data_IF_930939347309
#
_entry.id   IF_930939347309
#
_cell.length_a   1.000
_cell.length_b   1.000
_cell.length_c   1.000
_cell.angle_alpha   90.00
_cell.angle_beta   90.00
_cell.angle_gamma   90.00
#
_symmetry.space_group_name_H-M   'P 1'
#
loop_
_entity.id
_entity.type
_entity.pdbx_description
1 polymer ?
#
# COMPACT_ATOMS: atom_id res chain seq x y z
N UNK A 1 10.77 -26.90 -0.05
CA UNK A 1 10.70 -25.76 1.14
C UNK A 1 10.78 -24.37 0.84
N UNK A 2 10.19 -23.68 0.47
CA UNK A 2 10.63 -22.50 0.04
C UNK A 2 10.52 -21.31 0.94
N UNK A 3 11.63 -20.78 1.08
CA UNK A 3 11.95 -19.85 2.31
C UNK A 3 10.50 -18.33 1.57
N UNK A 4 9.68 -18.68 2.86
CA UNK A 4 9.10 -17.76 3.08
C UNK A 4 9.69 -16.88 3.80
N UNK A 5 10.17 -15.61 2.76
CA UNK A 5 11.31 -13.88 3.19
C UNK A 5 10.84 -14.07 4.56
N UNK A 6 11.87 -13.77 5.24
CA UNK A 6 11.60 -12.76 6.74
C UNK A 6 11.00 -11.63 6.61
N UNK A 7 11.43 -10.81 5.33
CA UNK A 7 11.63 -9.73 4.89
C UNK A 7 9.55 -9.80 4.89
N UNK A 8 8.68 -10.78 4.29
CA UNK A 8 7.04 -10.41 3.84
C UNK A 8 6.86 -10.35 5.54
N UNK A 9 7.30 -11.40 6.22
CA UNK A 9 6.50 -11.74 8.04
C UNK A 9 6.53 -10.24 8.25
N UNK A 10 7.65 -9.36 8.48
CA UNK A 10 7.98 -8.37 9.42
C UNK A 10 6.67 -6.84 8.67
N UNK A 11 7.06 -7.04 6.93
CA UNK A 11 6.07 -6.06 6.45
C UNK A 11 4.59 -5.86 6.56
N UNK A 12 4.38 -7.84 6.66
CA UNK A 12 2.73 -7.99 6.99
C UNK A 12 2.39 -7.37 8.63
N UNK A 13 3.22 -7.66 9.34
CA UNK A 13 3.17 -7.27 10.86
C UNK A 13 3.04 -5.89 10.88
N UNK A 14 3.79 -5.11 9.99
CA UNK A 14 4.01 -3.96 10.11
C UNK A 14 2.24 -3.07 9.30
N UNK A 15 1.65 -3.48 8.38
CA UNK A 15 0.65 -3.37 7.86
C UNK A 15 0.01 -3.23 9.23
N UNK A 16 -0.14 -4.83 9.30
CA UNK A 16 -1.22 -4.99 10.52
C UNK A 16 -1.32 -4.71 11.90
N UNK A 17 -0.43 -3.54 12.17
CA UNK A 17 -0.08 -2.73 13.29
C UNK A 17 -0.67 -1.51 13.30
N UNK A 18 -1.11 -0.80 11.66
CA UNK A 18 -1.40 -0.10 11.40
C UNK A 18 -2.52 0.18 10.41
N UNK A 19 -3.92 0.10 11.36
CA UNK A 19 -5.49 0.22 10.54
C UNK A 19 -5.26 1.01 9.38
N UNK A 20 -4.89 2.12 9.12
CA UNK A 20 -5.20 2.59 8.04
C UNK A 20 -4.15 2.47 7.19
N UNK A 21 -3.13 2.31 7.35
CA UNK A 21 -1.99 1.35 6.22
C UNK A 21 -2.63 0.54 5.70
N UNK A 22 -3.09 -0.59 6.45
CA UNK A 22 -3.82 -1.76 5.73
C UNK A 22 -4.81 -1.31 4.86
N UNK A 23 -5.52 -0.63 5.45
CA UNK A 23 -7.23 0.08 4.67
C UNK A 23 -6.52 0.77 3.01
N UNK A 24 -5.27 1.94 3.46
CA UNK A 24 -4.84 2.19 2.12
C UNK A 24 -4.39 1.42 1.15
N UNK A 25 -3.61 -0.07 1.39
CA UNK A 25 -2.96 -0.59 0.86
C UNK A 25 -3.97 -1.19 0.10
N UNK A 26 -5.05 -1.82 0.66
CA UNK A 26 -6.43 -2.24 0.13
C UNK A 26 -7.46 -1.50 -0.77
N UNK A 27 -6.99 -0.32 -0.61
CA UNK A 27 -7.86 0.51 -1.65
C UNK A 27 -6.91 0.91 -3.17
N UNK A 28 -5.63 0.98 -3.17
CA UNK A 28 -4.73 0.62 -4.29
C UNK A 28 -4.46 -0.30 -4.89
N UNK A 29 -5.49 -0.13 -5.83
CA UNK A 29 -5.66 -1.95 -6.85
C UNK A 29 -5.25 -1.26 -8.30
N UNK A 30 -4.84 -0.05 -8.41
CA UNK A 30 -3.90 0.02 -9.92
C UNK A 30 -3.26 1.32 -9.60
N UNK A 31 -2.55 1.87 -10.65
CA UNK A 31 -1.66 3.31 -11.00
C UNK A 31 -2.85 4.71 -10.56
N UNK A 32 -2.45 4.99 -9.09
CA UNK A 32 -3.83 5.64 -8.71
C UNK A 32 -2.98 7.16 -8.17
N UNK A 33 -3.38 8.26 -8.16
CA UNK A 33 -2.80 9.50 -7.45
C UNK A 33 -3.32 9.20 -6.06
N UNK A 34 -2.56 10.16 -5.16
CA UNK A 34 -2.75 10.59 -3.46
C UNK A 34 -4.41 10.84 -3.09
N UNK A 35 -4.87 11.37 -4.56
CA UNK A 35 -5.92 11.92 -4.24
C UNK A 35 -7.26 11.34 -4.59
N UNK A 36 -7.20 10.37 -5.35
CA UNK A 36 -8.12 9.17 -5.97
C UNK A 36 -8.04 8.25 -4.84
N UNK A 37 -6.63 7.77 -4.29
CA UNK A 37 -6.35 6.87 -3.11
C UNK A 37 -6.83 7.32 -1.62
N UNK A 38 -6.76 9.12 -1.40
CA UNK A 38 -7.26 9.59 -0.32
C UNK A 38 -9.16 9.09 -0.42
N UNK A 39 -9.06 9.48 -1.45
CA UNK A 39 -11.05 9.45 -1.65
C UNK A 39 -11.47 7.99 -1.29
N UNK A 40 -10.91 7.38 -1.99
CA UNK A 40 -11.10 5.46 -1.77
C UNK A 40 -11.25 5.07 -0.39
N UNK A 41 -10.02 5.57 0.22
CA UNK A 41 -10.09 5.38 1.73
C UNK A 41 -10.21 5.87 2.60
N UNK A 42 -10.93 7.49 2.31
CA UNK A 42 -11.56 8.36 3.18
C UNK A 42 -10.90 8.91 4.19
N UNK A 43 -9.39 8.87 3.74
CA UNK A 43 -8.27 9.50 4.70
C UNK A 43 -8.47 11.04 3.75
N UNK A 44 -7.81 11.42 4.68
CA UNK A 44 -7.14 13.08 4.32
C UNK A 44 -5.96 12.93 3.29
N UNK A 45 -5.88 13.67 2.30
CA UNK A 45 -4.83 13.55 1.71
C UNK A 45 -2.79 13.89 2.51
N UNK A 46 -3.27 14.76 3.08
CA UNK A 46 -2.37 14.47 4.21
C UNK A 46 -1.60 13.05 4.43
N UNK A 47 -2.81 12.93 5.42
CA UNK A 47 -2.03 11.36 5.46
C UNK A 47 -1.90 10.35 4.44
N UNK A 48 -2.62 10.59 3.65
CA UNK A 48 -2.40 9.20 2.13
C UNK A 48 -0.94 9.74 1.81
N UNK A 49 -0.48 11.08 1.82
CA UNK A 49 0.86 11.18 1.04
C UNK A 49 1.60 10.90 2.40
N UNK A 50 1.59 11.01 3.73
CA UNK A 50 2.36 10.69 4.84
C UNK A 50 2.85 8.30 4.28
N UNK A 51 1.26 7.93 4.55
CA UNK A 51 1.67 6.83 4.11
C UNK A 51 2.07 6.40 3.11
N UNK A 52 1.59 6.91 1.87
CA UNK A 52 2.54 6.39 0.34
C UNK A 52 3.73 7.17 0.49
N UNK A 53 4.41 7.86 1.43
CA UNK A 53 5.74 8.37 1.95
C UNK A 53 6.69 6.99 2.54
N UNK A 54 5.88 6.40 3.14
CA UNK A 54 6.28 5.03 4.26
C UNK A 54 6.27 3.89 3.15
N UNK A 55 5.33 3.69 2.37
CA UNK A 55 5.33 2.69 1.56
C UNK A 55 6.52 2.85 0.13
N UNK A 56 6.49 4.09 0.37
CA UNK A 56 8.03 4.60 -1.20
C UNK A 56 9.01 3.92 -0.11
N UNK A 57 9.29 4.48 0.66
CA UNK A 57 10.38 3.47 2.04
C UNK A 57 10.75 2.30 2.05
N UNK A 58 9.77 1.83 2.10
CA UNK A 58 9.70 0.27 2.71
C UNK A 58 9.77 -0.55 1.40
N UNK A 59 9.64 -0.07 0.03
CA UNK A 59 9.65 -0.23 -1.47
C UNK A 59 7.85 -0.73 -1.31
N UNK A 60 7.14 -0.99 -0.73
CA UNK A 60 5.38 -1.25 -1.00
C UNK A 60 5.18 -0.85 -2.28
N UNK A 61 5.14 0.89 -2.34
CA UNK A 61 4.92 1.08 -3.53
C UNK A 61 5.80 1.90 -4.55
N UNK A 62 5.99 2.55 -5.85
CA UNK A 62 6.52 3.01 -6.52
C UNK A 62 5.82 4.00 -6.91
N UNK A 63 6.02 5.39 -7.23
CA UNK A 63 5.94 6.75 -8.21
C UNK A 63 6.34 5.83 -9.62
N UNK A 64 5.27 5.86 -10.42
CA UNK A 64 5.48 6.17 -11.73
C UNK A 64 6.25 7.06 -12.46
N UNK A 65 5.58 8.53 -11.91
CA UNK A 65 5.71 9.59 -12.53
C UNK A 65 6.26 10.60 -11.69
N UNK A 66 7.43 10.55 -11.38
CA UNK A 66 8.18 11.36 -10.52
C UNK A 66 8.66 12.59 -11.06
N UNK A 67 8.75 12.71 -12.39
CA UNK A 67 8.78 13.89 -13.47
C UNK A 67 7.93 15.04 -13.12
N UNK A 68 6.27 14.68 -12.50
CA UNK A 68 5.19 15.07 -12.56
C UNK A 68 5.14 16.08 -11.08
N UNK A 69 4.69 17.33 -11.38
CA UNK A 69 4.73 17.91 -9.86
C UNK A 69 2.69 17.80 -9.27
N UNK A 70 2.14 17.20 -9.87
CA UNK A 70 1.18 17.28 -9.81
C UNK A 70 0.37 16.03 -10.19
N UNK A 71 -0.45 15.46 -10.07
CA UNK A 71 -0.99 13.87 -10.42
C UNK A 71 -0.09 12.62 -10.35
N UNK A 72 0.75 12.96 -9.38
CA UNK A 72 1.61 11.59 -9.34
C UNK A 72 1.18 10.35 -9.00
N UNK A 73 1.27 9.20 -10.07
CA UNK A 73 0.85 7.99 -9.88
C UNK A 73 1.74 7.29 -9.08
N UNK A 74 0.88 6.41 -8.17
CA UNK A 74 1.50 5.33 -7.32
C UNK A 74 1.35 4.20 -7.35
N UNK A 75 2.05 3.26 -7.75
CA UNK A 75 1.45 1.52 -8.01
C UNK A 75 2.45 0.81 -7.10
N UNK A 76 1.15 -0.26 -6.53
CA UNK A 76 2.13 -1.29 -5.53
C UNK A 76 2.66 -2.20 -6.19
N UNK A 77 3.76 -2.44 -5.23
CA UNK A 77 4.90 -3.41 -6.43
C UNK A 77 4.46 -4.58 -6.20
N UNK A 78 4.98 -6.21 -6.67
CA UNK A 78 4.38 -7.62 -6.99
C UNK A 78 4.42 -7.87 -5.34
N UNK A 79 5.64 -7.75 -4.78
CA UNK A 79 5.60 -8.43 -3.36
C UNK A 79 4.10 -7.61 -2.84
N UNK A 80 4.05 -6.26 -2.69
CA UNK A 80 2.71 -6.00 -1.87
C UNK A 80 1.03 -6.15 -2.16
N UNK A 81 1.10 -6.48 -4.03
CA UNK A 81 -0.06 -7.20 -4.41
C UNK A 81 -0.14 -8.72 -3.58
N UNK A 82 0.80 -9.38 -3.24
CA UNK A 82 0.39 -10.72 -2.91
C UNK A 82 0.26 -10.52 -1.62
N UNK A 83 0.74 -9.38 -0.81
CA UNK A 83 0.31 -8.81 0.85
C UNK A 83 -1.07 -8.63 1.02
N UNK A 84 -1.39 -7.84 0.05
CA UNK A 84 -2.83 -7.10 -0.14
C UNK A 84 -3.61 -8.21 -0.13
N UNK A 85 -3.74 -9.06 -1.28
CA UNK A 85 -4.45 -10.07 -1.75
C UNK A 85 -4.62 -11.44 -0.49
N UNK A 86 -3.68 -11.78 0.06
CA UNK A 86 -3.74 -12.72 1.74
C UNK A 86 -4.09 -12.05 2.81
N UNK A 87 -4.07 -10.33 2.86
CA UNK A 87 -4.63 -9.52 3.57
C UNK A 87 -6.99 -9.45 3.30
N UNK A 88 -6.77 -9.40 2.27
CA UNK A 88 -8.24 -9.64 1.70
C UNK A 88 -8.79 -10.86 1.60
N UNK A 89 -7.83 -12.25 1.74
CA UNK A 89 -8.73 -13.27 2.07
C UNK A 89 -8.64 -13.50 3.44
N UNK A 90 -7.51 -13.07 4.51
CA UNK A 90 -7.99 -13.27 5.68
C UNK A 90 -9.11 -12.54 6.09
N UNK A 91 -9.93 -11.07 5.51
CA UNK A 91 -10.92 -10.58 5.74
C UNK A 91 -11.94 -11.05 5.63
N UNK A 92 -12.43 -12.18 4.48
CA UNK A 92 -13.16 -12.57 4.22
C UNK A 92 -13.53 -13.77 4.60
N UNK A 93 -13.04 -14.26 5.70
CA UNK A 93 -12.84 -15.59 7.11
C UNK A 93 -13.15 -14.98 8.12
N UNK A 94 -13.53 -13.84 8.30
CA UNK A 94 -14.05 -12.86 9.69
C UNK A 94 -15.37 -12.49 9.56
#
# INVERSE_FOLDING_TARGET
>A
MAKKSETDIELLSWIKRGKQRKDILMYIDGPETPTEISKKSGYSLNHTSRILGEFRKKGIAKCLNPKQKTGRLYELKPKAKVIRDKLKEEKKRS
#
